data_IF_545917812429
#
_entry.id   IF_545917812429
#
_cell.length_a   1.000
_cell.length_b   1.000
_cell.length_c   1.000
_cell.angle_alpha   90.00
_cell.angle_beta   90.00
_cell.angle_gamma   90.00
#
_symmetry.space_group_name_H-M   'P 1'
#
loop_
_entity.id
_entity.type
_entity.pdbx_description
1 polymer ?
#
# COMPACT_ATOMS: atom_id res chain seq x y z
N UNK A 1 36.78 14.78 12.87
CA UNK A 1 36.21 15.88 12.28
C UNK A 1 34.62 15.62 11.94
N UNK A 2 34.01 16.63 12.22
CA UNK A 2 32.43 16.76 12.03
C UNK A 2 32.07 17.00 10.54
N UNK A 3 31.19 15.90 9.95
CA UNK A 3 30.52 15.96 8.71
C UNK A 3 29.35 16.94 8.58
N UNK A 4 29.22 17.36 7.68
CA UNK A 4 28.07 18.38 7.31
C UNK A 4 27.40 17.74 5.98
N UNK A 5 26.01 17.92 6.25
CA UNK A 5 25.19 17.86 5.23
C UNK A 5 24.04 19.04 4.74
N UNK A 6 24.02 19.34 3.34
CA UNK A 6 23.68 20.65 3.29
C UNK A 6 22.00 20.08 2.75
N UNK A 7 20.92 20.46 3.08
CA UNK A 7 19.43 20.33 2.52
C UNK A 7 18.98 21.62 1.78
N UNK A 8 19.20 21.71 0.36
CA UNK A 8 18.91 22.93 -0.18
C UNK A 8 17.51 22.91 -1.07
N UNK A 9 16.43 23.99 -0.33
CA UNK A 9 15.33 24.37 -0.84
C UNK A 9 15.30 25.40 -2.21
N UNK A 10 14.88 24.68 -3.26
CA UNK A 10 15.07 25.74 -4.63
C UNK A 10 13.53 26.14 -4.73
N UNK A 11 14.14 27.64 -5.43
CA UNK A 11 12.40 27.98 -6.44
C UNK A 11 11.45 28.81 -5.53
N UNK A 12 10.84 28.24 -4.23
CA UNK A 12 9.97 28.92 -3.55
C UNK A 12 10.43 29.87 -2.69
N UNK A 13 11.51 29.32 -1.61
CA UNK A 13 11.69 30.01 -0.27
C UNK A 13 12.95 30.37 0.01
N UNK A 14 13.24 31.97 0.13
CA UNK A 14 15.04 32.56 0.50
C UNK A 14 14.40 32.39 2.52
N UNK A 15 15.54 32.66 3.06
CA UNK A 15 15.33 32.27 4.38
C UNK A 15 14.77 33.77 4.86
N UNK A 16 14.57 34.96 4.46
CA UNK A 16 13.65 35.84 4.59
C UNK A 16 12.40 35.96 4.28
N UNK A 17 11.88 34.82 3.82
CA UNK A 17 10.65 34.82 3.37
C UNK A 17 9.82 33.26 3.72
N UNK A 18 10.53 32.45 4.24
CA UNK A 18 10.44 31.38 4.73
C UNK A 18 9.61 31.47 6.41
N UNK A 19 8.37 31.21 6.01
CA UNK A 19 7.86 31.41 7.53
C UNK A 19 7.76 30.13 8.54
N UNK A 20 8.42 30.95 9.89
CA UNK A 20 8.62 30.10 10.93
C UNK A 20 8.49 28.69 10.89
N UNK A 21 7.04 28.48 11.61
CA UNK A 21 6.18 27.27 11.18
C UNK A 21 6.87 26.39 10.41
N UNK A 22 6.94 26.82 8.89
CA UNK A 22 7.20 25.95 8.07
C UNK A 22 8.71 25.92 7.97
N UNK A 23 9.53 26.37 7.98
CA UNK A 23 10.74 26.35 8.45
C UNK A 23 11.21 24.71 9.77
N UNK A 24 9.95 25.13 10.85
CA UNK A 24 10.35 24.33 11.62
C UNK A 24 9.48 22.65 11.25
N UNK A 25 9.01 23.01 10.52
CA UNK A 25 8.36 21.13 9.21
C UNK A 25 9.43 20.87 8.80
N UNK A 26 9.91 21.49 8.23
CA UNK A 26 11.18 21.28 7.32
C UNK A 26 12.06 20.91 8.08
N UNK A 27 12.89 21.63 9.42
CA UNK A 27 13.72 20.90 10.23
C UNK A 27 13.40 19.41 11.08
N UNK A 28 12.49 19.53 11.01
CA UNK A 28 11.77 18.11 11.88
C UNK A 28 12.09 17.11 10.76
N UNK A 29 11.68 17.10 9.49
CA UNK A 29 11.57 16.15 8.44
C UNK A 29 12.95 16.10 8.05
N UNK A 30 13.70 17.20 8.06
CA UNK A 30 15.60 16.65 7.47
C UNK A 30 15.99 16.14 8.78
N UNK A 31 15.85 16.46 10.33
CA UNK A 31 16.30 15.80 11.31
C UNK A 31 15.96 14.19 11.34
N UNK A 32 14.81 13.46 11.20
CA UNK A 32 14.22 12.39 10.71
C UNK A 32 14.71 11.80 9.40
N UNK A 33 14.75 12.33 8.50
CA UNK A 33 15.22 11.95 7.20
C UNK A 33 17.14 11.29 7.32
N UNK A 34 18.00 12.46 8.10
CA UNK A 34 19.22 11.83 8.36
C UNK A 34 19.12 10.70 9.27
N UNK A 35 18.23 10.93 10.54
CA UNK A 35 18.28 9.81 12.06
C UNK A 35 19.24 10.29 12.77
N UNK A 36 19.63 9.36 13.95
CA UNK A 36 19.98 9.30 15.22
C UNK A 36 20.11 10.71 15.66
N UNK A 37 19.03 11.44 15.98
CA UNK A 37 18.43 12.88 16.17
C UNK A 37 18.91 13.57 17.35
N UNK A 38 19.52 12.63 18.07
CA UNK A 38 20.75 13.40 19.50
C UNK A 38 21.93 13.55 18.74
N UNK A 39 22.61 13.37 17.76
CA UNK A 39 23.83 13.45 17.43
C UNK A 39 23.48 14.32 16.26
N UNK A 40 22.64 14.49 15.57
CA UNK A 40 22.66 15.84 14.51
C UNK A 40 22.05 17.42 14.80
N UNK A 41 23.02 18.15 14.48
CA UNK A 41 22.80 19.51 15.18
C UNK A 41 22.63 20.31 13.90
N UNK A 42 21.38 21.55 13.87
CA UNK A 42 21.41 22.46 13.07
C UNK A 42 22.37 23.60 13.14
N UNK A 43 23.36 23.91 12.39
CA UNK A 43 24.34 24.53 12.13
C UNK A 43 24.14 25.87 11.78
N UNK A 44 23.91 26.09 10.42
CA UNK A 44 22.83 27.63 9.94
C UNK A 44 21.98 27.32 8.63
N UNK A 45 21.21 28.34 8.83
CA UNK A 45 20.64 28.86 7.79
C UNK A 45 21.03 29.94 6.41
N UNK A 46 21.77 29.25 5.29
CA UNK A 46 22.62 30.15 4.50
C UNK A 46 21.63 30.95 3.29
N UNK A 47 21.93 32.00 2.45
CA UNK A 47 21.69 32.56 1.99
C UNK A 47 21.11 32.82 0.63
N UNK A 48 20.75 33.02 -0.55
CA UNK A 48 20.30 32.47 -2.02
C UNK A 48 19.43 31.27 -2.00
N UNK A 49 19.29 30.67 -1.31
CA UNK A 49 17.72 29.60 -1.11
C UNK A 49 17.68 29.34 0.06
N UNK A 50 17.03 28.89 0.66
CA UNK A 50 16.42 28.15 2.01
C UNK A 50 17.32 26.91 2.22
N UNK A 51 18.51 27.08 2.92
CA UNK A 51 19.65 25.89 2.60
C UNK A 51 19.97 25.65 4.45
N UNK A 52 19.16 24.62 4.72
CA UNK A 52 19.87 23.66 5.96
C UNK A 52 20.72 23.20 6.13
N UNK A 53 21.84 23.58 6.81
CA UNK A 53 23.16 22.82 7.42
C UNK A 53 23.00 21.90 8.36
N UNK A 54 22.97 20.82 8.63
CA UNK A 54 23.80 20.14 9.65
C UNK A 54 24.46 19.50 9.79
N UNK A 55 24.90 19.57 10.85
CA UNK A 55 26.52 18.96 11.84
C UNK A 55 26.26 17.27 12.01
N UNK A 56 26.97 16.56 11.87
CA UNK A 56 26.79 14.92 12.78
C UNK A 56 28.08 15.07 13.55
N UNK A 57 27.93 14.43 14.46
CA UNK A 57 28.70 14.05 15.94
C UNK A 57 29.68 12.43 14.79
N UNK A 58 30.39 12.78 15.24
CA UNK A 58 31.73 11.12 14.57
C UNK A 58 30.96 10.35 14.76
N UNK A 59 30.46 9.79 16.32
CA UNK A 59 29.84 8.34 16.07
C UNK A 59 28.90 7.64 15.47
N UNK A 60 27.72 8.95 14.80
CA UNK A 60 26.70 8.74 14.14
C UNK A 60 27.19 8.66 12.52
N UNK A 61 28.06 9.57 12.30
CA UNK A 61 28.47 9.32 10.60
C UNK A 61 28.50 8.52 9.98
N UNK A 62 28.94 7.15 10.01
CA UNK A 62 29.00 6.35 9.39
C UNK A 62 27.24 5.63 9.02
N UNK A 63 26.48 5.84 10.01
CA UNK A 63 25.02 5.50 10.23
C UNK A 63 24.23 6.45 9.38
N UNK A 64 24.57 7.68 9.28
CA UNK A 64 24.13 8.25 8.58
C UNK A 64 24.48 8.38 6.98
N UNK A 65 25.59 8.16 6.78
CA UNK A 65 25.99 7.82 5.60
C UNK A 65 25.64 6.07 5.13
N UNK A 66 25.38 5.35 5.89
CA UNK A 66 24.63 4.14 5.34
C UNK A 66 23.03 4.04 5.02
N UNK A 67 22.29 5.24 5.99
CA UNK A 67 20.84 5.19 5.55
C UNK A 67 20.44 6.49 4.68
N UNK A 68 21.49 7.31 4.26
CA UNK A 68 21.11 8.47 3.04
C UNK A 68 21.45 7.31 1.98
N UNK A 69 22.62 6.51 1.81
CA UNK A 69 22.72 5.67 0.64
C UNK A 69 21.88 4.45 0.78
N UNK A 70 20.96 3.82 1.38
CA UNK A 70 20.12 2.96 0.98
C UNK A 70 18.83 3.93 0.65
N UNK A 71 18.69 4.86 1.23
CA UNK A 71 17.58 5.80 0.88
C UNK A 71 17.38 5.58 -0.67
N UNK A 72 18.88 6.26 -1.14
CA UNK A 72 18.85 6.55 -2.24
C UNK A 72 18.79 5.34 -3.58
N UNK A 73 18.89 4.19 -2.73
CA UNK A 73 18.83 3.13 -3.70
C UNK A 73 17.39 2.39 -3.40
N UNK A 74 16.59 3.16 -2.62
CA UNK A 74 15.24 2.48 -2.00
C UNK A 74 15.10 1.32 -1.53
N UNK A 75 16.34 0.78 -0.56
CA UNK A 75 16.25 -0.34 0.11
C UNK A 75 16.15 0.31 1.53
N UNK A 76 15.99 1.32 2.08
CA UNK A 76 15.66 2.16 3.24
C UNK A 76 14.93 1.55 4.24
N UNK A 77 15.65 1.81 5.48
CA UNK A 77 14.15 1.18 6.43
C UNK A 77 12.71 2.22 6.45
N UNK A 78 11.42 1.57 6.85
CA UNK A 78 10.30 2.02 6.30
C UNK A 78 10.14 3.74 6.92
N UNK A 79 10.90 4.24 8.13
CA UNK A 79 10.40 5.19 8.65
C UNK A 79 11.81 6.15 7.66
N UNK A 80 12.74 5.37 6.77
CA UNK A 80 13.61 6.81 6.29
C UNK A 80 13.29 6.96 4.99
N UNK A 81 12.39 5.80 4.37
CA UNK A 81 11.70 6.21 3.43
C UNK A 81 10.68 6.69 3.28
N UNK A 82 9.60 7.07 4.63
CA UNK A 82 8.73 7.97 5.15
C UNK A 82 9.71 8.84 5.26
N UNK A 83 10.26 9.48 5.90
CA UNK A 83 10.89 10.71 5.74
C UNK A 83 11.25 11.41 4.61
N UNK A 84 11.76 10.26 3.86
CA UNK A 84 12.09 11.16 2.38
C UNK A 84 11.00 11.50 1.31
N UNK A 85 9.76 10.54 1.79
CA UNK A 85 8.57 10.77 1.12
C UNK A 85 7.96 12.58 1.87
N UNK A 86 8.02 12.18 3.30
CA UNK A 86 7.36 13.51 3.93
C UNK A 86 7.79 14.73 3.52
N UNK A 87 9.40 14.97 3.38
CA UNK A 87 10.13 16.12 3.03
C UNK A 87 9.81 16.46 1.30
N UNK A 88 10.05 15.43 0.25
CA UNK A 88 9.67 15.92 -0.96
C UNK A 88 7.82 16.18 -0.70
N UNK A 89 7.03 15.85 -0.03
CA UNK A 89 6.18 16.40 -0.46
C UNK A 89 5.60 17.71 0.34
N UNK A 90 6.51 18.12 1.40
CA UNK A 90 6.21 19.50 1.88
C UNK A 90 6.92 20.45 0.96
N UNK A 91 8.39 19.87 0.17
CA UNK A 91 8.54 20.72 -1.29
C UNK A 91 7.43 21.05 -1.97
N UNK A 92 6.39 19.91 -2.30
CA UNK A 92 5.45 19.89 -3.34
C UNK A 92 4.81 20.79 -2.64
N UNK A 93 4.09 20.72 -2.06
CA UNK A 93 3.30 21.38 -1.17
C UNK A 93 3.61 23.01 -1.26
N UNK A 94 5.09 23.29 -1.34
CA UNK A 94 5.17 24.80 -1.37
C UNK A 94 5.60 24.93 -2.69
N UNK A 95 5.27 24.35 -3.76
CA UNK A 95 5.84 24.25 -5.09
C UNK A 95 7.11 24.68 -5.10
N UNK A 96 8.00 23.75 -4.53
CA UNK A 96 9.42 23.67 -4.33
C UNK A 96 10.23 22.60 -5.15
N UNK A 97 11.61 22.73 -5.42
CA UNK A 97 12.41 21.31 -5.41
C UNK A 97 13.49 21.45 -4.35
N UNK A 98 14.14 20.15 -4.33
CA UNK A 98 15.10 19.72 -3.20
C UNK A 98 16.38 19.04 -3.52
N UNK A 99 17.50 19.72 -3.02
CA UNK A 99 18.53 18.44 -3.17
C UNK A 99 19.14 18.38 -1.41
N UNK A 100 19.31 17.54 -1.55
CA UNK A 100 20.53 16.35 0.16
C UNK A 100 22.28 16.62 -0.95
N UNK A 101 23.02 17.82 -0.60
CA UNK A 101 24.06 17.77 -0.63
C UNK A 101 25.31 17.20 0.59
N UNK A 102 26.44 17.16 0.21
CA UNK A 102 27.22 16.44 1.16
C UNK A 102 28.59 17.57 1.11
N UNK A 103 29.99 17.47 2.03
CA UNK A 103 30.95 18.60 2.32
C UNK A 103 31.15 18.35 1.21
N UNK A 104 30.92 17.68 -0.21
CA UNK A 104 31.90 17.96 -1.30
C UNK A 104 31.25 18.26 -2.17
N UNK A 105 30.12 19.16 -1.95
CA UNK A 105 28.94 19.34 -3.20
C UNK A 105 28.28 18.32 -3.88
N UNK A 106 28.70 17.39 -3.28
CA UNK A 106 27.92 15.84 -4.41
C UNK A 106 26.36 15.98 -3.78
N UNK A 107 25.44 15.94 -4.83
CA UNK A 107 24.22 15.74 -4.69
C UNK A 107 24.00 13.96 -4.29
N UNK A 108 23.71 13.72 -3.08
CA UNK A 108 23.21 12.59 -2.42
C UNK A 108 21.61 11.93 -2.67
N UNK A 109 21.17 12.76 -2.67
CA UNK A 109 19.60 13.33 -2.91
C UNK A 109 18.83 13.81 -3.72
N UNK A 110 18.42 13.92 -4.45
CA UNK A 110 17.57 15.07 -5.20
C UNK A 110 15.88 14.99 -4.88
N UNK A 111 15.50 15.93 -4.58
CA UNK A 111 13.60 15.49 -4.48
C UNK A 111 13.28 16.43 -5.28
N UNK A 112 12.60 16.25 -6.12
CA UNK A 112 12.04 16.76 -7.52
C UNK A 112 10.69 17.22 -6.74
N UNK A 113 10.36 17.54 -5.50
CA UNK A 113 9.17 17.92 -5.33
C UNK A 113 7.84 18.39 -6.30
N UNK A 114 7.98 19.69 -6.72
CA UNK A 114 6.77 20.37 -7.63
C UNK A 114 6.96 19.31 -9.46
N UNK A 115 8.46 18.92 -9.64
CA UNK A 115 8.49 18.50 -10.61
C UNK A 115 8.34 16.91 -10.64
N UNK A 116 7.91 16.66 -8.92
CA UNK A 116 7.67 14.84 -9.27
C UNK A 116 6.35 14.54 -9.94
N UNK A 117 7.09 13.43 -10.83
CA UNK A 117 5.58 12.88 -12.13
C UNK A 117 4.09 12.62 -11.25
N UNK A 118 3.46 13.38 -11.70
CA UNK A 118 1.79 12.21 -10.55
C UNK A 118 2.26 11.18 -11.29
N UNK A 119 1.69 9.76 -10.23
CA UNK A 119 1.49 8.90 -10.46
C UNK A 119 0.57 8.52 -11.56
N UNK A 120 0.89 8.01 -12.60
CA UNK A 120 0.35 7.96 -14.06
C UNK A 120 -0.46 6.50 -13.46
N UNK A 121 -1.67 6.91 -12.99
CA UNK A 121 -3.02 6.31 -12.77
C UNK A 121 -3.98 6.64 -13.89
N UNK A 122 -4.35 4.95 -14.00
CA UNK A 122 -4.95 5.09 -15.56
C UNK A 122 -6.58 4.47 -14.50
N UNK A 123 -7.72 5.36 -15.31
CA UNK A 123 -9.05 5.18 -14.28
C UNK A 123 -9.53 5.97 -14.05
N UNK A 124 -10.91 6.18 -13.52
CA UNK A 124 -11.47 5.29 -12.60
C UNK A 124 -11.91 3.76 -14.23
N UNK A 125 -11.71 2.55 -13.76
CA UNK A 125 -12.04 1.31 -14.24
C UNK A 125 -13.53 1.07 -13.42
N UNK A 126 -14.82 0.84 -13.70
CA UNK A 126 -15.91 0.20 -12.76
C UNK A 126 -16.08 -0.90 -13.59
N UNK A 127 -16.19 -1.87 -12.27
CA UNK A 127 -15.90 -3.17 -13.25
C UNK A 127 -16.74 -4.44 -12.04
N UNK A 128 -17.45 -5.13 -12.37
CA UNK A 128 -18.16 -6.32 -11.57
C UNK A 128 -17.41 -6.84 -10.85
N UNK A 129 -17.36 -7.63 -9.71
CA UNK A 129 -16.34 -8.50 -9.22
C UNK A 129 -16.96 -8.97 -8.09
N UNK A 130 -16.17 -10.10 -7.19
CA UNK A 130 -16.38 -10.55 -5.90
C UNK A 130 -14.91 -10.45 -5.04
N UNK A 131 -15.47 -10.84 -3.78
CA UNK A 131 -14.37 -10.51 -2.75
C UNK A 131 -14.67 -11.54 -1.95
N UNK A 132 -13.31 -11.85 -1.16
CA UNK A 132 -13.94 -12.77 -0.24
C UNK A 132 -13.69 -12.48 1.54
N UNK A 133 -13.74 -13.10 2.19
CA UNK A 133 -13.48 -12.70 3.86
C UNK A 133 -14.08 -12.60 4.94
N UNK A 134 -13.77 -12.90 5.97
CA UNK A 134 -14.65 -12.70 7.31
C UNK A 134 -14.68 -11.52 7.32
N UNK A 135 -16.20 -11.27 7.93
CA UNK A 135 -16.55 -10.30 8.16
C UNK A 135 -15.68 -9.27 9.24
N UNK A 136 -15.04 -8.17 10.15
CA UNK A 136 -14.80 -7.64 10.60
C UNK A 136 -15.36 -6.52 11.33
N UNK A 137 -15.50 -5.86 10.36
CA UNK A 137 -16.61 -4.14 10.69
C UNK A 137 -17.81 -3.93 9.51
N UNK A 138 -18.96 -3.73 10.03
CA UNK A 138 -20.02 -2.75 9.76
C UNK A 138 -20.53 -1.55 10.26
N UNK A 139 -20.43 -0.57 9.77
CA UNK A 139 -20.96 0.06 10.23
C UNK A 139 -20.87 2.07 10.00
N UNK A 140 -21.86 2.29 9.95
CA UNK A 140 -21.65 3.92 9.23
C UNK A 140 -22.30 4.68 9.81
N UNK A 141 -22.71 6.30 9.41
CA UNK A 141 -24.08 6.77 9.93
C UNK A 141 -24.99 7.38 9.62
N UNK A 142 -24.99 6.92 7.68
CA UNK A 142 -25.71 7.45 6.62
C UNK A 142 -26.03 6.33 5.53
N UNK A 143 -26.59 6.41 4.48
CA UNK A 143 -26.98 5.43 3.75
C UNK A 143 -26.09 4.60 3.07
N UNK A 144 -24.73 5.09 3.03
CA UNK A 144 -23.66 4.32 2.73
C UNK A 144 -23.07 3.62 3.46
N UNK A 145 -23.17 2.07 4.02
CA UNK A 145 -22.34 1.79 5.51
C UNK A 145 -21.51 1.26 4.77
N UNK A 146 -20.26 1.81 5.73
CA UNK A 146 -18.47 0.87 5.13
C UNK A 146 -18.86 -1.05 5.95
N UNK A 147 -18.29 -1.32 5.63
CA UNK A 147 -18.04 -3.05 5.18
C UNK A 147 -16.75 -3.35 5.09
N UNK A 148 -15.75 -4.18 5.97
CA UNK A 148 -14.60 -4.56 5.78
C UNK A 148 -14.61 -5.74 6.37
N UNK A 149 -13.72 -6.56 5.17
CA UNK A 149 -13.24 -7.73 5.57
C UNK A 149 -12.26 -8.05 5.63
N UNK A 150 -11.72 -9.69 6.55
CA UNK A 150 -10.29 -9.83 6.51
C UNK A 150 -9.91 -11.13 5.26
N UNK A 151 -9.29 -10.72 4.74
CA UNK A 151 -8.67 -12.27 4.11
C UNK A 151 -7.13 -12.28 4.47
N UNK A 152 -7.20 -13.87 4.93
CA UNK A 152 -5.59 -13.97 5.78
C UNK A 152 -5.04 -12.23 6.62
N UNK A 153 -4.23 -12.23 6.20
CA UNK A 153 -3.17 -10.91 6.39
C UNK A 153 -3.88 -9.65 6.04
N UNK A 154 -4.46 -9.67 5.15
CA UNK A 154 -5.10 -8.64 4.37
C UNK A 154 -6.23 -8.32 4.87
N UNK A 155 -6.80 -7.20 4.63
CA UNK A 155 -7.92 -6.35 5.35
C UNK A 155 -8.33 -5.39 3.72
N UNK A 156 -9.23 -5.98 3.65
CA UNK A 156 -10.21 -4.90 2.06
C UNK A 156 -10.83 -4.19 3.27
N UNK A 157 -10.57 -2.70 2.83
CA UNK A 157 -11.34 -1.80 3.16
C UNK A 157 -11.24 -1.21 2.15
N UNK A 158 -12.89 0.36 2.26
CA UNK A 158 -13.62 0.51 1.00
C UNK A 158 -14.68 -0.19 0.77
N UNK A 159 -15.14 -0.70 1.49
CA UNK A 159 -16.64 -1.74 0.57
C UNK A 159 -17.37 -1.30 1.70
N UNK A 160 -18.58 -0.76 0.87
CA UNK A 160 -19.51 -0.60 1.11
C UNK A 160 -20.85 -0.82 0.29
N UNK A 161 -22.03 -0.73 1.20
CA UNK A 161 -23.59 -1.05 0.76
C UNK A 161 -24.50 -0.61 1.46
N UNK A 162 -25.50 -0.51 1.13
CA UNK A 162 -26.59 0.21 1.88
C UNK A 162 -27.31 -0.34 3.20
N UNK A 163 -28.01 0.38 3.92
CA UNK A 163 -28.67 -0.36 5.14
C UNK A 163 -29.25 -1.91 5.34
N UNK A 164 -30.09 -2.12 3.89
CA UNK A 164 -30.23 -3.22 3.76
C UNK A 164 -29.51 -4.98 3.74
N UNK A 165 -28.91 -4.50 2.39
CA UNK A 165 -27.74 -5.87 2.93
C UNK A 165 -26.99 -5.40 4.34
N UNK A 166 -26.46 -4.47 4.68
CA UNK A 166 -25.57 -4.49 5.89
C UNK A 166 -26.28 -5.26 7.00
N UNK A 167 -27.44 -4.74 7.02
CA UNK A 167 -28.35 -5.92 8.30
C UNK A 167 -28.27 -6.88 8.46
N UNK A 168 -28.15 -7.44 6.86
CA UNK A 168 -28.29 -8.96 6.12
C UNK A 168 -26.65 -9.17 6.59
N UNK A 169 -25.30 -8.79 6.36
CA UNK A 169 -24.01 -8.98 6.53
C UNK A 169 -23.46 -8.64 7.74
N UNK A 170 -23.89 -8.05 8.95
CA UNK A 170 -23.53 -7.69 9.93
C UNK A 170 -24.40 -8.83 10.78
N UNK A 171 -24.51 -9.97 10.57
CA UNK A 171 -25.31 -11.39 11.45
C UNK A 171 -24.33 -12.33 10.99
N UNK A 172 -23.07 -12.13 10.25
CA UNK A 172 -21.92 -13.08 10.15
C UNK A 172 -20.49 -11.94 10.57
N UNK A 173 -20.80 -11.35 11.40
CA UNK A 173 -20.03 -10.94 11.72
C UNK A 173 -18.59 -11.49 12.77
N UNK A 174 -17.26 -11.66 12.57
CA UNK A 174 -16.93 -12.00 13.05
C UNK A 174 -16.97 -14.35 12.64
N UNK A 175 -18.13 -14.07 11.92
CA UNK A 175 -18.31 -15.34 11.07
C UNK A 175 -17.49 -15.99 10.22
N UNK A 176 -18.58 -17.03 9.55
CA UNK A 176 -18.04 -17.48 7.95
C UNK A 176 -17.22 -16.58 7.44
N UNK A 177 -16.27 -17.04 6.33
CA UNK A 177 -16.00 -16.18 4.89
C UNK A 177 -17.16 -16.16 3.87
N UNK A 178 -17.48 -14.51 3.73
CA UNK A 178 -18.62 -14.26 2.71
C UNK A 178 -17.77 -14.13 1.44
N UNK A 179 -18.66 -14.64 0.40
CA UNK A 179 -18.00 -13.84 -1.05
C UNK A 179 -19.33 -12.88 -1.34
N UNK A 180 -18.87 -11.39 -1.35
CA UNK A 180 -19.58 -10.23 -1.67
C UNK A 180 -19.37 -9.98 -3.04
N UNK A 181 -20.36 -9.98 -3.58
CA UNK A 181 -20.57 -9.52 -5.12
C UNK A 181 -20.84 -7.88 -5.04
N UNK A 182 -20.23 -7.24 -6.18
CA UNK A 182 -20.42 -5.72 -6.68
C UNK A 182 -19.53 -5.27 -7.81
N UNK A 183 -19.68 -3.90 -7.76
CA UNK A 183 -18.65 -3.37 -8.28
C UNK A 183 -17.89 -2.45 -7.80
N UNK A 184 -16.68 -2.96 -8.13
CA UNK A 184 -15.53 -2.25 -7.79
C UNK A 184 -14.75 -0.92 -8.57
N UNK A 185 -14.57 0.02 -7.99
CA UNK A 185 -13.69 1.26 -8.79
C UNK A 185 -12.15 0.82 -8.98
N UNK A 186 -11.84 0.62 -10.26
CA UNK A 186 -10.00 0.26 -9.41
C UNK A 186 -9.51 1.41 -10.21
N UNK A 187 -8.03 1.27 -10.22
CA UNK A 187 -7.22 2.07 -10.50
C UNK A 187 -6.01 0.99 -11.05
N UNK A 188 -5.23 1.13 -12.27
CA UNK A 188 -3.89 1.11 -12.32
C UNK A 188 -2.93 1.79 -12.43
N UNK A 189 -2.11 1.34 -11.92
CA UNK A 189 -0.99 1.81 -11.40
C UNK A 189 0.42 1.89 -12.84
N UNK A 190 1.19 2.59 -13.03
CA UNK A 190 2.38 2.77 -13.96
C UNK A 190 2.71 1.71 -14.57
N UNK A 191 2.85 0.72 -13.51
CA UNK A 191 3.68 -0.33 -12.99
C UNK A 191 2.59 -1.90 -13.72
N UNK A 192 1.53 -1.09 -13.76
CA UNK A 192 0.57 -2.08 -14.26
C UNK A 192 -0.49 -2.71 -13.03
N UNK A 193 -0.20 -2.82 -11.65
CA UNK A 193 -0.97 -3.32 -10.89
C UNK A 193 -2.18 -2.68 -10.77
N UNK A 194 -3.26 -3.28 -10.16
CA UNK A 194 -4.41 -2.84 -9.89
C UNK A 194 -4.88 -2.47 -8.20
N UNK A 195 -5.36 -1.56 -7.94
CA UNK A 195 -5.29 -0.53 -7.16
C UNK A 195 -6.73 -0.85 -6.78
N UNK A 196 -7.50 -1.63 -5.97
CA UNK A 196 -9.06 -1.43 -5.44
C UNK A 196 -9.18 0.37 -5.04
N UNK A 197 -9.99 1.03 -5.40
CA UNK A 197 -10.09 2.44 -4.18
C UNK A 197 -11.25 1.73 -3.54
N UNK A 198 -12.63 1.63 -4.12
CA UNK A 198 -13.90 1.01 -3.41
C UNK A 198 -14.53 -0.28 -4.10
N UNK A 199 -15.36 -0.50 -3.38
CA UNK A 199 -16.35 -1.66 -3.79
C UNK A 199 -17.91 -1.33 -3.40
N UNK A 200 -18.71 -1.25 -4.19
CA UNK A 200 -19.93 -0.95 -3.56
C UNK A 200 -20.58 -2.66 -3.87
N UNK A 201 -20.50 -3.01 -2.66
CA UNK A 201 -21.55 -4.47 -2.39
C UNK A 201 -22.96 -4.16 -2.70
N UNK A 202 -23.29 -5.18 -3.50
CA UNK A 202 -24.84 -5.43 -3.85
C UNK A 202 -25.50 -6.57 -3.19
N UNK A 203 -24.73 -7.84 -3.54
CA UNK A 203 -25.07 -9.24 -2.87
C UNK A 203 -23.89 -10.12 -2.27
N UNK A 204 -24.47 -11.19 -1.61
CA UNK A 204 -23.21 -12.02 -0.72
C UNK A 204 -23.84 -13.15 -0.56
N UNK A 205 -22.70 -14.14 -0.52
CA UNK A 205 -23.14 -15.60 0.08
C UNK A 205 -22.29 -16.04 0.86
N UNK A 206 -22.66 -16.80 1.64
CA UNK A 206 -21.76 -17.16 3.13
C UNK A 206 -20.98 -18.65 2.03
N UNK A 207 -19.83 -18.64 2.33
CA UNK A 207 -18.91 -19.83 1.91
C UNK A 207 -18.94 -20.96 2.69
N UNK A 208 -19.22 -22.23 2.34
CA UNK A 208 -18.95 -23.76 2.85
C UNK A 208 -17.45 -23.64 2.91
N UNK A 209 -16.92 -23.15 4.66
CA UNK A 209 -16.01 -24.10 4.58
C UNK A 209 -15.36 -25.27 4.98
N UNK A 210 -16.50 -26.19 4.60
CA UNK A 210 -16.07 -27.68 4.93
C UNK A 210 -14.86 -28.31 3.73
N UNK A 211 -13.88 -28.86 5.03
CA UNK A 211 -13.10 -29.64 4.45
C UNK A 211 -13.57 -30.28 2.96
N UNK A 212 -12.13 -30.08 2.08
CA UNK A 212 -12.10 -30.79 0.83
C UNK A 212 -12.62 -32.51 1.08
N UNK A 213 -11.55 -33.09 1.69
CA UNK A 213 -11.71 -34.56 2.39
C UNK A 213 -13.14 -34.95 2.88
N UNK A 214 -13.63 -34.07 3.67
CA UNK A 214 -15.51 -34.14 4.50
C UNK A 214 -15.83 -34.03 3.33
N UNK A 215 -16.05 -33.58 2.13
CA UNK A 215 -16.94 -33.56 1.00
C UNK A 215 -16.33 -34.56 -0.12
N UNK A 216 -15.47 -34.95 0.01
CA UNK A 216 -15.05 -36.31 -1.36
C UNK A 216 -16.06 -37.05 0.01
N UNK A 217 -15.89 -37.37 1.02
CA UNK A 217 -16.15 -38.03 1.98
C UNK A 217 -18.04 -38.20 1.61
N UNK A 218 -18.13 -37.56 1.99
CA UNK A 218 -19.74 -37.03 1.81
C UNK A 218 -20.28 -37.54 0.38
N UNK A 219 -19.66 -37.38 -0.69
CA UNK A 219 -20.10 -37.79 -1.92
C UNK A 219 -19.76 -39.39 -2.43
N UNK A 220 -18.66 -39.94 -1.65
CA UNK A 220 -18.20 -41.49 -1.62
C UNK A 220 -19.53 -42.05 -0.75
N UNK A 221 -19.96 -41.25 0.23
CA UNK A 221 -21.32 -42.12 1.08
C UNK A 221 -22.39 -42.40 0.30
N UNK A 222 -22.87 -41.20 -0.72
CA UNK A 222 -23.92 -40.98 -1.51
C UNK A 222 -24.05 -43.15 -2.03
N UNK A 223 -25.60 -43.06 -1.01
CA UNK A 223 -26.48 -44.51 -1.49
C UNK A 223 -26.56 -44.72 -3.09
N UNK A 224 -26.16 -45.63 -3.42
CA UNK A 224 -26.06 -45.81 -5.30
C UNK A 224 -25.47 -45.22 -6.01
N UNK A 225 -24.26 -44.52 -5.19
CA UNK A 225 -22.66 -44.32 -6.15
C UNK A 225 -21.78 -45.62 -6.25
N UNK A 226 -21.71 -46.28 -7.48
CA UNK A 226 -20.85 -47.05 -7.67
C UNK A 226 -19.31 -46.38 -7.70
N UNK A 227 -19.20 -45.69 -7.83
CA UNK A 227 -17.65 -44.48 -7.56
C UNK A 227 -16.68 -45.22 -6.71
N UNK A 228 -17.65 -46.10 -5.51
CA UNK A 228 -16.03 -46.65 -4.57
C UNK A 228 -16.20 -48.02 -5.24
N UNK A 229 -17.11 -48.35 -6.60
CA UNK A 229 -16.81 -50.03 -7.28
C UNK A 229 -15.56 -49.90 -8.79
N UNK A 230 -15.31 -48.68 -8.64
CA UNK A 230 -14.50 -48.54 -9.81
C UNK A 230 -13.29 -48.28 -9.06
N UNK A 231 -12.28 -49.02 -9.90
CA UNK A 231 -11.07 -48.90 -8.95
C UNK A 231 -9.98 -47.98 -9.60
N UNK A 232 -10.54 -47.51 -10.18
CA UNK A 232 -9.97 -45.66 -10.47
C UNK A 232 -10.71 -44.79 -11.48
N UNK A 233 -11.97 -44.06 -10.64
CA UNK A 233 -12.55 -43.36 -10.83
C UNK A 233 -11.93 -41.98 -11.93
N UNK A 234 -11.25 -41.77 -11.58
CA UNK A 234 -10.40 -40.23 -12.04
C UNK A 234 -10.27 -40.98 -13.54
N UNK A 235 -9.18 -41.72 -13.40
CA UNK A 235 -8.44 -42.56 -14.72
C UNK A 235 -9.99 -42.38 -15.64
N UNK A 236 -10.63 -43.33 -14.98
CA UNK A 236 -12.47 -43.68 -15.80
C UNK A 236 -12.89 -42.27 -16.58
N UNK A 237 -12.91 -41.26 -15.96
CA UNK A 237 -13.07 -39.61 -16.31
C UNK A 237 -12.97 -39.08 -17.12
N UNK A 238 -11.21 -39.60 -16.95
CA UNK A 238 -10.10 -39.37 -17.97
C UNK A 238 -9.95 -39.51 -19.04
N UNK A 239 -10.25 -40.86 -19.34
CA UNK A 239 -10.39 -41.58 -20.55
C UNK A 239 -11.92 -41.14 -21.30
N UNK A 240 -13.04 -41.20 -20.53
CA UNK A 240 -14.05 -40.73 -21.03
C UNK A 240 -14.23 -39.36 -21.59
N UNK A 241 -13.66 -38.61 -21.17
CA UNK A 241 -13.27 -37.30 -21.45
C UNK A 241 -12.33 -36.90 -23.16
N UNK A 242 -11.67 -38.20 -23.27
CA UNK A 242 -10.70 -38.25 -24.95
C UNK A 242 -11.49 -39.31 -25.45
N UNK A 243 -13.04 -39.32 -25.05
CA UNK A 243 -13.80 -39.89 -26.26
C UNK A 243 -13.54 -39.37 -27.53
N UNK A 244 -13.74 -40.54 -28.26
CA UNK A 244 -12.99 -40.19 -30.19
C UNK A 244 -13.84 -39.71 -31.08
N UNK A 245 -13.39 -38.69 -31.38
CA UNK A 245 -14.51 -37.61 -32.23
C UNK A 245 -14.45 -38.84 -33.35
N UNK A 246 -16.32 -38.74 -33.97
CA UNK A 246 -16.61 -39.84 -34.61
C UNK A 246 -16.42 -39.91 -36.02
N UNK A 247 -16.13 -41.08 -36.38
CA UNK A 247 -17.30 -41.07 -37.80
C UNK A 247 -16.92 -42.53 -38.24
N UNK A 248 -18.16 -43.21 -38.55
CA UNK A 248 -19.09 -44.29 -39.36
C UNK A 248 -18.31 -45.64 -38.92
#
# INVERSE_FOLDING_TARGET
MSREYSFRIADSYTPETLPMGRLAEYLDAFARLLGEQGEVHLDDVRTGSAVLVATIDEPAQPKVGDRLDRIRRGDGTKDALKAYHDLDELLRMDNATGQLIDADSAVIIPFPGRDRPAPLNYGPFKQDGSLEGQVIRVGGKDETVPVHLRDGEVIHSGLFTNPEVARQIIRYYLGPVLRVHGTGTWFRAADGTWELRTFKITDFEVLDETPLDEVVGKVRAVEGSKWNEVPDPVQHLLEGRHGKGGNA
#
